data_IF_884592891562
#
_entry.id   IF_884592891562
#
_cell.length_a   1.000
_cell.length_b   1.000
_cell.length_c   1.000
_cell.angle_alpha   90.00
_cell.angle_beta   90.00
_cell.angle_gamma   90.00
#
_symmetry.space_group_name_H-M   'P 1'
#
loop_
_entity.id
_entity.type
_entity.pdbx_description
1 polymer ?
#
# COMPACT_ATOMS: atom_id res chain seq x y z
N UNK A 1 60.83 -36.97 68.36
CA UNK A 1 59.42 -37.69 67.75
C UNK A 1 58.61 -36.60 69.50
N UNK A 2 57.82 -35.98 68.98
CA UNK A 2 56.82 -36.20 68.19
C UNK A 2 56.21 -35.16 67.64
N UNK A 3 55.26 -34.99 66.19
CA UNK A 3 55.10 -34.12 65.43
C UNK A 3 53.88 -33.34 65.75
N UNK A 4 54.46 -32.20 64.92
CA UNK A 4 53.49 -31.10 64.88
C UNK A 4 52.23 -31.27 63.80
N UNK A 5 51.00 -31.05 64.12
CA UNK A 5 49.77 -31.20 63.40
C UNK A 5 49.47 -29.85 62.62
N UNK A 6 48.23 -29.57 61.38
CA UNK A 6 48.56 -28.91 60.52
C UNK A 6 47.55 -27.71 60.98
N UNK A 7 47.86 -26.56 61.33
CA UNK A 7 46.23 -25.58 61.55
C UNK A 7 45.15 -25.39 60.51
N UNK A 8 43.98 -24.78 60.73
CA UNK A 8 43.24 -24.67 60.07
C UNK A 8 42.88 -24.19 58.37
N UNK A 9 41.99 -24.69 58.13
CA UNK A 9 42.56 -24.08 56.28
C UNK A 9 40.90 -23.34 56.22
N UNK A 10 41.17 -21.66 56.18
CA UNK A 10 40.11 -21.18 56.13
C UNK A 10 39.26 -20.92 54.55
N UNK A 11 38.63 -21.82 54.56
CA UNK A 11 37.52 -22.49 53.06
C UNK A 11 36.17 -22.05 53.16
N UNK A 12 35.63 -21.39 54.21
CA UNK A 12 33.95 -21.42 54.72
C UNK A 12 33.52 -20.08 53.95
N UNK A 13 34.35 -19.18 53.66
CA UNK A 13 33.20 -17.84 53.35
C UNK A 13 33.12 -17.65 51.84
N UNK A 14 34.23 -18.01 50.73
CA UNK A 14 33.99 -17.90 49.59
C UNK A 14 32.98 -18.37 48.94
N UNK A 15 32.91 -19.68 49.35
CA UNK A 15 31.38 -20.75 49.03
C UNK A 15 29.90 -19.90 48.86
N UNK A 16 30.26 -19.50 50.35
CA UNK A 16 28.57 -18.67 50.60
C UNK A 16 27.89 -17.70 49.54
N UNK A 17 28.74 -16.97 48.90
CA UNK A 17 28.53 -15.78 48.29
C UNK A 17 28.77 -15.86 46.94
N UNK A 18 29.42 -17.22 46.40
CA UNK A 18 29.26 -17.29 45.22
C UNK A 18 27.80 -18.21 44.86
N UNK A 19 27.31 -18.73 45.63
CA UNK A 19 26.27 -19.36 45.42
C UNK A 19 24.98 -18.24 45.18
N UNK A 20 25.19 -17.38 46.66
CA UNK A 20 24.14 -16.64 45.84
C UNK A 20 23.92 -15.60 44.73
N UNK A 21 25.57 -15.26 43.72
CA UNK A 21 25.45 -14.54 42.70
C UNK A 21 24.85 -15.38 41.85
N UNK A 22 25.52 -17.21 42.06
CA UNK A 22 24.67 -17.87 41.34
C UNK A 22 23.40 -17.77 41.16
N UNK A 23 22.71 -18.14 42.27
CA UNK A 23 21.15 -18.01 42.33
C UNK A 23 20.50 -16.35 42.01
N UNK A 24 21.09 -15.35 42.28
CA UNK A 24 20.32 -14.27 41.71
C UNK A 24 20.56 -13.87 39.89
N UNK A 25 21.98 -14.20 39.24
CA UNK A 25 21.94 -14.75 37.75
C UNK A 25 21.28 -15.34 37.42
N UNK A 26 20.97 -16.54 38.15
CA UNK A 26 19.73 -17.46 37.36
C UNK A 26 18.67 -16.94 37.59
N UNK A 27 18.05 -16.27 38.42
CA UNK A 27 16.66 -15.57 38.38
C UNK A 27 16.68 -14.51 37.68
N UNK A 28 18.16 -13.56 37.18
CA UNK A 28 17.79 -12.35 36.10
C UNK A 28 17.81 -13.38 34.41
N UNK A 29 18.62 -14.15 34.46
CA UNK A 29 18.34 -15.25 33.20
C UNK A 29 16.68 -15.53 32.92
N UNK A 30 16.37 -16.19 34.01
CA UNK A 30 14.78 -16.39 34.18
C UNK A 30 13.82 -15.64 33.62
N UNK A 31 13.66 -14.06 34.56
CA UNK A 31 12.86 -13.32 33.94
C UNK A 31 12.94 -12.66 32.65
N UNK A 32 14.65 -13.09 32.26
CA UNK A 32 14.90 -12.20 30.93
C UNK A 32 14.37 -12.97 29.80
N UNK A 33 14.70 -14.42 29.68
CA UNK A 33 13.93 -15.85 29.10
C UNK A 33 12.52 -15.76 28.84
N UNK A 34 11.80 -15.15 30.00
CA UNK A 34 10.37 -15.18 30.12
C UNK A 34 9.95 -13.80 29.60
N UNK A 35 10.38 -12.76 29.78
CA UNK A 35 10.16 -11.50 28.91
C UNK A 35 10.54 -12.03 27.15
N UNK A 36 11.59 -12.40 27.40
CA UNK A 36 11.75 -12.60 26.11
C UNK A 36 10.41 -13.77 25.27
N UNK A 37 9.85 -14.48 25.93
CA UNK A 37 8.82 -15.87 25.51
C UNK A 37 7.60 -14.81 25.35
N UNK A 38 7.35 -14.16 26.46
CA UNK A 38 6.31 -13.26 26.63
C UNK A 38 6.39 -11.98 25.37
N UNK A 39 7.38 -11.61 24.88
CA UNK A 39 7.18 -11.12 23.79
C UNK A 39 7.68 -11.71 22.04
N UNK A 40 8.02 -12.61 22.35
CA UNK A 40 8.27 -13.67 21.25
C UNK A 40 6.92 -14.59 20.70
N UNK A 41 6.72 -14.47 21.59
CA UNK A 41 4.63 -15.41 21.15
C UNK A 41 3.68 -14.44 20.39
N UNK A 42 3.57 -13.22 20.00
CA UNK A 42 3.87 -11.94 18.72
C UNK A 42 3.88 -12.52 17.44
N UNK A 43 5.34 -13.43 17.64
CA UNK A 43 5.65 -13.90 16.33
C UNK A 43 6.55 -14.72 16.14
N UNK A 44 5.30 -15.95 15.58
CA UNK A 44 5.48 -17.38 14.68
C UNK A 44 5.08 -18.43 15.41
N UNK A 45 4.25 -18.80 14.59
CA UNK A 45 4.19 -20.44 14.57
C UNK A 45 3.46 -20.80 12.78
N UNK A 46 4.26 -21.52 12.26
CA UNK A 46 3.76 -21.59 10.85
C UNK A 46 3.54 -23.12 10.76
N UNK A 47 2.62 -24.13 10.14
CA UNK A 47 2.55 -25.08 9.56
C UNK A 47 1.86 -26.43 9.87
N UNK A 48 0.92 -26.97 10.18
CA UNK A 48 0.50 -28.19 9.36
C UNK A 48 -0.45 -28.26 8.83
N UNK A 49 -0.37 -28.95 7.34
CA UNK A 49 -1.41 -28.84 6.45
C UNK A 49 -2.73 -30.16 6.60
N UNK A 50 -3.55 -29.76 6.01
CA UNK A 50 -4.61 -30.86 5.61
C UNK A 50 -5.93 -30.52 4.87
N UNK A 51 -6.44 -30.54 3.97
CA UNK A 51 -6.93 -30.13 3.01
C UNK A 51 -9.26 -29.94 3.19
N UNK A 52 -9.23 -28.88 2.40
CA UNK A 52 -10.74 -28.62 2.37
C UNK A 52 -11.84 -27.60 3.43
N UNK A 53 -12.08 -27.07 2.99
CA UNK A 53 -13.03 -25.97 3.48
C UNK A 53 -13.12 -24.70 4.36
N UNK A 54 -13.25 -23.44 3.36
CA UNK A 54 -13.82 -22.30 4.04
C UNK A 54 -13.11 -21.59 5.48
N UNK A 55 -12.26 -20.22 5.20
CA UNK A 55 -11.79 -19.73 6.20
C UNK A 55 -11.31 -18.24 5.59
N UNK A 56 -12.49 -17.47 5.55
CA UNK A 56 -12.77 -15.89 6.07
C UNK A 56 -11.48 -15.78 7.65
N UNK A 57 -10.73 -14.59 6.88
CA UNK A 57 -9.70 -14.15 8.23
C UNK A 57 -8.79 -13.85 7.94
N UNK A 58 -8.34 -12.72 7.21
CA UNK A 58 -7.85 -10.90 8.34
C UNK A 58 -7.81 -10.29 7.43
N UNK A 59 -8.47 -9.12 7.19
CA UNK A 59 -8.85 -8.19 6.35
C UNK A 59 -10.37 -8.13 5.30
N UNK A 60 -11.05 -8.83 6.29
CA UNK A 60 -12.76 -8.47 5.38
C UNK A 60 -12.87 -6.81 6.68
N UNK A 61 -12.94 -5.98 6.22
CA UNK A 61 -13.80 -4.84 6.72
C UNK A 61 -14.97 -5.52 6.22
N UNK A 62 -15.60 -5.77 7.91
CA UNK A 62 -17.51 -6.14 7.10
C UNK A 62 -18.33 -5.10 6.39
N UNK A 63 -17.83 -4.84 5.45
CA UNK A 63 -18.23 -4.07 4.56
C UNK A 63 -20.19 -4.10 4.72
N UNK A 64 -21.44 -3.61 5.19
CA UNK A 64 -22.35 -4.44 4.89
C UNK A 64 -23.48 -3.53 3.69
N UNK A 65 -22.59 -3.06 2.85
CA UNK A 65 -23.03 -2.46 1.41
C UNK A 65 -23.04 -2.99 0.18
N UNK A 66 -23.16 -2.37 -0.44
CA UNK A 66 -23.24 -2.71 -2.15
C UNK A 66 -21.56 -2.17 -2.67
N UNK A 67 -20.85 -2.98 -2.99
CA UNK A 67 -19.55 -3.00 -3.38
C UNK A 67 -19.07 -2.23 -4.84
N UNK A 68 -18.62 -0.76 -4.41
CA UNK A 68 -18.50 -0.33 -5.83
C UNK A 68 -17.07 -0.88 -6.47
N UNK A 69 -17.04 -0.07 -7.86
CA UNK A 69 -15.62 0.14 -8.32
C UNK A 69 -15.85 1.80 -8.54
N UNK A 70 -14.42 2.35 -8.27
CA UNK A 70 -14.24 3.44 -7.75
C UNK A 70 -13.39 4.10 -9.36
N UNK A 71 -13.58 4.38 -10.25
CA UNK A 71 -13.39 4.91 -11.75
C UNK A 71 -12.62 6.60 -11.71
N UNK A 72 -11.27 6.27 -11.42
CA UNK A 72 -10.09 7.09 -11.37
C UNK A 72 -9.32 7.90 -12.85
N UNK A 73 -9.97 8.88 -13.25
CA UNK A 73 -9.90 9.67 -14.71
C UNK A 73 -8.52 10.51 -14.34
N UNK A 74 -7.45 10.58 -14.56
CA UNK A 74 -6.53 11.19 -14.65
C UNK A 74 -6.16 11.47 -16.23
N UNK A 75 -6.72 12.92 -16.02
CA UNK A 75 -6.56 13.50 -17.81
C UNK A 75 -6.00 15.10 -17.94
N UNK A 76 -5.64 15.45 -18.70
CA UNK A 76 -5.11 17.16 -18.82
C UNK A 76 -6.26 17.82 -18.89
N UNK A 77 -7.22 17.72 -20.04
CA UNK A 77 -8.49 18.45 -20.41
C UNK A 77 -9.68 17.95 -20.55
N UNK A 78 -10.00 17.15 -21.30
CA UNK A 78 -11.12 17.12 -21.65
C UNK A 78 -10.78 14.90 -21.79
N UNK A 79 -12.07 14.51 -22.04
CA UNK A 79 -12.25 13.39 -22.01
C UNK A 79 -12.74 12.63 -23.62
N UNK A 80 -11.73 12.52 -24.56
CA UNK A 80 -12.04 12.44 -25.90
C UNK A 80 -12.82 11.40 -26.14
N UNK A 81 -12.40 10.07 -25.09
CA UNK A 81 -13.41 9.26 -25.40
C UNK A 81 -14.55 8.33 -24.53
N UNK A 82 -15.09 9.89 -23.92
CA UNK A 82 -16.12 9.60 -22.76
C UNK A 82 -17.30 8.68 -23.77
N UNK A 83 -17.53 8.94 -24.62
CA UNK A 83 -18.68 8.37 -25.58
C UNK A 83 -18.21 6.69 -25.74
N UNK A 84 -17.57 6.25 -25.57
CA UNK A 84 -16.98 5.03 -25.14
C UNK A 84 -17.08 4.27 -23.73
N UNK A 85 -16.96 5.03 -22.84
CA UNK A 85 -17.15 4.59 -21.81
C UNK A 85 -18.50 5.20 -21.01
N UNK A 86 -19.36 6.33 -21.64
CA UNK A 86 -20.57 6.02 -21.55
C UNK A 86 -21.32 5.16 -22.76
N UNK A 87 -21.17 4.40 -23.61
CA UNK A 87 -21.73 2.88 -23.21
C UNK A 87 -21.29 1.81 -22.76
N UNK A 88 -19.99 1.80 -22.03
CA UNK A 88 -19.69 1.22 -20.82
C UNK A 88 -20.85 1.20 -19.66
N UNK A 89 -20.94 2.33 -19.53
CA UNK A 89 -21.29 2.23 -17.96
C UNK A 89 -22.95 2.39 -18.51
N UNK A 90 -23.59 2.82 -19.49
CA UNK A 90 -24.84 2.93 -20.08
C UNK A 90 -26.08 1.65 -19.41
N UNK A 91 -25.25 0.53 -19.45
CA UNK A 91 -25.82 -0.72 -18.34
C UNK A 91 -25.41 -1.53 -17.63
N UNK A 92 -24.65 -0.29 -16.82
CA UNK A 92 -23.92 -0.77 -15.41
C UNK A 92 -25.18 -0.52 -14.30
N UNK A 93 -25.27 -1.17 -13.00
CA UNK A 93 -26.10 -0.94 -12.28
C UNK A 93 -25.56 0.57 -11.73
N UNK A 94 -26.14 1.51 -11.27
CA UNK A 94 -25.79 2.73 -10.94
C UNK A 94 -25.12 3.06 -9.36
N UNK A 95 -25.35 1.63 -8.30
CA UNK A 95 -24.95 1.69 -7.19
C UNK A 95 -23.83 0.53 -7.53
N UNK A 96 -23.08 0.31 -8.58
CA UNK A 96 -21.97 -0.71 -8.36
C UNK A 96 -20.84 -0.21 -8.75
N UNK A 97 -20.71 1.91 -9.40
CA UNK A 97 -19.41 2.20 -9.27
C UNK A 97 -19.58 3.52 -9.43
N UNK A 98 -18.46 4.30 -9.05
CA UNK A 98 -18.49 5.75 -8.70
C UNK A 98 -17.45 6.15 -10.13
N UNK A 99 -17.21 7.59 -10.19
CA UNK A 99 -16.43 8.12 -11.13
C UNK A 99 -16.02 9.22 -10.67
N UNK A 100 -14.81 9.51 -10.60
CA UNK A 100 -13.88 11.10 -10.22
C UNK A 100 -13.05 11.03 -11.22
N UNK A 101 -12.60 12.51 -11.56
CA UNK A 101 -12.03 13.20 -12.82
C UNK A 101 -10.88 14.03 -11.88
N UNK A 102 -9.25 14.29 -12.39
CA UNK A 102 -8.98 15.10 -11.95
C UNK A 102 -8.72 15.36 -13.29
N UNK A 103 -8.43 16.79 -13.98
CA UNK A 103 -8.32 17.50 -14.80
C UNK A 103 -7.69 18.85 -14.58
N UNK A 104 -7.43 19.75 -15.74
CA UNK A 104 -6.74 21.14 -15.56
C UNK A 104 -7.65 21.70 -14.47
N UNK A 105 -7.44 22.72 -13.46
CA UNK A 105 -7.65 23.46 -12.62
C UNK A 105 -8.99 24.00 -13.13
N UNK A 106 -10.39 24.19 -13.24
CA UNK A 106 -11.07 25.08 -13.78
C UNK A 106 -11.92 24.52 -15.04
N UNK A 107 -11.40 23.56 -15.55
CA UNK A 107 -12.60 22.69 -16.46
C UNK A 107 -13.48 21.93 -15.06
N UNK A 108 -14.88 22.16 -16.21
CA UNK A 108 -16.26 21.49 -15.87
C UNK A 108 -16.55 20.32 -16.72
N UNK A 109 -17.03 19.61 -16.42
CA UNK A 109 -17.54 18.56 -17.34
C UNK A 109 -19.03 18.71 -17.54
N UNK A 110 -19.51 18.92 -17.95
CA UNK A 110 -20.69 19.67 -18.42
C UNK A 110 -22.01 19.04 -19.67
N UNK A 111 -22.28 19.89 -20.50
CA UNK A 111 -23.24 19.21 -21.79
C UNK A 111 -22.42 20.15 -22.52
N UNK A 112 -21.09 20.99 -22.75
CA UNK A 112 -20.73 21.69 -23.76
C UNK A 112 -19.46 20.75 -23.77
N UNK A 113 -19.18 19.95 -23.38
CA UNK A 113 -17.31 19.52 -22.95
C UNK A 113 -17.74 18.23 -22.92
N UNK A 114 -18.94 17.83 -22.73
CA UNK A 114 -18.67 15.65 -22.74
C UNK A 114 -20.07 15.57 -23.38
N UNK A 115 -19.73 14.40 -23.93
CA UNK A 115 -21.18 13.86 -24.44
C UNK A 115 -21.84 12.77 -23.75
N UNK A 116 -21.33 12.32 -22.72
CA UNK A 116 -21.66 11.15 -21.88
C UNK A 116 -22.29 12.24 -20.50
N UNK A 117 -23.21 12.08 -20.26
CA UNK A 117 -23.96 12.24 -19.34
C UNK A 117 -23.39 11.41 -17.62
N UNK A 118 -22.75 10.53 -17.76
CA UNK A 118 -22.14 9.58 -16.99
C UNK A 118 -21.04 10.50 -16.14
N UNK A 119 -20.56 11.74 -16.70
CA UNK A 119 -19.23 12.43 -16.67
C UNK A 119 -18.94 13.49 -16.14
N UNK A 120 -20.71 14.38 -16.15
CA UNK A 120 -20.89 15.56 -15.58
C UNK A 120 -20.96 15.89 -13.88
N UNK A 121 -20.20 17.02 -13.88
CA UNK A 121 -19.55 17.12 -12.52
C UNK A 121 -19.05 16.21 -11.68
N UNK A 122 -18.23 15.93 -11.82
CA UNK A 122 -16.97 14.27 -11.66
C UNK A 122 -16.14 14.83 -11.35
N UNK A 123 -15.50 15.99 -11.84
CA UNK A 123 -14.13 16.32 -11.57
C UNK A 123 -13.88 16.79 -9.87
N UNK A 124 -12.58 16.61 -9.67
CA UNK A 124 -12.17 17.16 -8.11
C UNK A 124 -12.22 19.02 -8.51
N UNK A 125 -12.73 19.44 -7.55
CA UNK A 125 -12.83 20.79 -6.99
C UNK A 125 -11.42 21.64 -6.38
N UNK A 126 -10.56 20.47 -6.19
CA UNK A 126 -9.04 20.61 -5.77
C UNK A 126 -7.90 20.16 -6.67
N UNK A 127 -8.36 20.00 -8.13
CA UNK A 127 -7.10 19.62 -9.05
C UNK A 127 -6.47 21.01 -8.84
N UNK A 128 -4.79 20.19 -9.33
CA UNK A 128 -3.31 20.70 -9.58
C UNK A 128 -3.09 20.67 -10.88
N UNK A 129 -2.27 21.53 -11.71
CA UNK A 129 -1.54 21.34 -12.45
C UNK A 129 -0.67 20.16 -12.51
N UNK A 130 -0.85 19.53 -13.83
CA UNK A 130 -0.03 18.00 -13.16
C UNK A 130 1.14 18.40 -14.85
N UNK A 131 2.34 17.83 -14.62
CA UNK A 131 3.58 18.12 -15.51
C UNK A 131 3.83 17.07 -15.66
N UNK A 132 4.11 16.30 -17.11
CA UNK A 132 4.46 15.11 -16.91
C UNK A 132 5.37 14.43 -16.68
N UNK A 133 5.46 13.40 -16.04
CA UNK A 133 6.80 12.60 -15.72
C UNK A 133 7.02 13.04 -13.98
N UNK A 134 6.62 14.27 -13.25
CA UNK A 134 6.74 14.59 -12.18
C UNK A 134 6.30 14.37 -11.06
N UNK A 135 6.68 14.98 -9.93
CA UNK A 135 5.77 14.24 -9.07
C UNK A 135 4.27 14.93 -8.65
N UNK A 136 3.76 15.68 -9.28
CA UNK A 136 2.33 16.23 -9.98
C UNK A 136 1.58 15.74 -10.04
N UNK A 137 2.26 14.19 -10.63
CA UNK A 137 1.40 12.99 -11.50
C UNK A 137 1.03 12.37 -10.03
N UNK A 138 1.85 12.09 -9.28
CA UNK A 138 1.32 11.33 -7.89
C UNK A 138 0.19 11.86 -7.42
N UNK A 139 0.85 13.43 -6.90
CA UNK A 139 0.16 14.10 -6.27
C UNK A 139 -1.45 14.08 -6.60
N UNK A 140 -1.47 14.30 -8.03
CA UNK A 140 -3.03 14.33 -8.56
C UNK A 140 -3.75 12.99 -7.90
N UNK A 141 -2.96 11.46 -8.54
CA UNK A 141 -3.56 10.12 -8.37
C UNK A 141 -3.98 10.32 -6.85
N UNK A 142 -3.17 10.65 -5.51
CA UNK A 142 -3.11 10.67 -4.53
C UNK A 142 -4.73 11.33 -4.57
N UNK A 143 -5.02 12.88 -5.02
CA UNK A 143 -6.09 13.41 -4.52
C UNK A 143 -7.30 12.77 -5.17
N UNK A 144 -7.36 12.16 -6.61
CA UNK A 144 -8.11 11.11 -6.80
C UNK A 144 -8.95 9.81 -5.88
N UNK A 145 -7.84 8.86 -5.01
CA UNK A 145 -7.52 8.07 -4.60
C UNK A 145 -8.39 9.02 -2.56
N UNK A 146 -7.56 9.55 -2.33
CA UNK A 146 -8.17 10.45 -1.32
C UNK A 146 -10.08 10.64 -1.90
N UNK A 147 -10.49 11.15 -3.04
CA UNK A 147 -11.73 11.88 -2.63
C UNK A 147 -12.48 10.61 -3.03
N UNK A 148 -12.09 9.46 -3.68
CA UNK A 148 -13.12 8.46 -3.75
C UNK A 148 -13.16 7.46 -2.95
N UNK A 149 -11.80 7.67 -1.51
CA UNK A 149 -12.24 6.73 -0.66
C UNK A 149 -12.95 7.33 0.47
N UNK A 150 -13.36 8.81 0.60
CA UNK A 150 -14.59 9.07 1.17
C UNK A 150 -16.10 8.26 1.10
N UNK A 151 -16.59 7.78 0.24
CA UNK A 151 -17.49 7.23 -0.32
C UNK A 151 -16.70 5.37 0.68
N UNK A 152 -17.34 5.12 1.41
CA UNK A 152 -17.37 3.91 2.14
C UNK A 152 -17.92 2.50 1.16
N UNK A 153 -18.42 2.53 0.06
CA UNK A 153 -19.07 1.60 -0.71
C UNK A 153 -17.99 1.12 -2.24
N UNK A 154 -16.75 2.64 -2.19
CA UNK A 154 -16.06 2.08 -2.84
C UNK A 154 -14.84 0.90 -1.93
N UNK A 155 -14.76 0.19 -2.97
CA UNK A 155 -13.93 -1.33 -2.72
C UNK A 155 -13.16 -1.24 -3.73
N UNK A 156 -12.68 -0.89 -4.54
CA UNK A 156 -12.25 -1.32 -5.82
C UNK A 156 -11.72 0.12 -6.11
N UNK A 157 -10.22 -0.02 -6.64
CA UNK A 157 -9.84 1.33 -7.15
C UNK A 157 -9.40 1.35 -8.68
N UNK A 158 -9.78 2.07 -9.56
CA UNK A 158 -9.11 1.80 -10.90
C UNK A 158 -8.47 3.01 -11.51
N UNK A 159 -7.35 3.24 -11.81
CA UNK A 159 -6.90 4.55 -12.42
C UNK A 159 -6.37 4.45 -13.84
N UNK A 160 -7.08 5.46 -14.77
CA UNK A 160 -7.38 5.81 -16.18
C UNK A 160 -6.72 6.47 -16.47
N UNK A 161 -6.00 6.74 -17.58
CA UNK A 161 -6.26 7.82 -18.48
C UNK A 161 -7.02 8.23 -19.77
N UNK A 162 -7.16 9.41 -20.37
CA UNK A 162 -7.93 9.58 -21.54
C UNK A 162 -7.64 9.01 -22.47
N UNK A 163 -6.57 8.07 -22.48
CA UNK A 163 -6.36 7.13 -23.80
C UNK A 163 -6.42 5.77 -23.46
N UNK A 164 -7.31 5.42 -22.35
CA UNK A 164 -7.71 4.09 -21.66
C UNK A 164 -9.10 4.16 -22.65
N UNK A 165 -9.45 2.69 -23.44
CA UNK A 165 -10.39 1.77 -23.37
C UNK A 165 -10.93 0.36 -22.99
N UNK A 166 -12.46 0.57 -22.27
CA UNK A 166 -12.36 -1.03 -21.49
C UNK A 166 -12.42 -2.05 -22.78
N UNK A 167 -12.34 -3.22 -22.53
CA UNK A 167 -11.98 -4.35 -23.93
C UNK A 167 -13.19 -5.38 -23.59
N UNK A 168 -13.48 -4.87 -22.19
CA UNK A 168 -14.49 -6.00 -21.87
C UNK A 168 -15.52 -5.19 -21.37
N UNK A 169 -17.26 -5.80 -20.94
CA UNK A 169 -18.39 -5.61 -20.46
C UNK A 169 -18.03 -4.81 -19.15
N UNK A 170 -18.85 -4.01 -18.78
CA UNK A 170 -19.09 -3.85 -17.35
C UNK A 170 -19.30 -4.66 -16.36
N UNK A 171 -20.26 -5.66 -16.53
CA UNK A 171 -20.96 -6.78 -15.81
C UNK A 171 -19.44 -7.79 -15.69
N UNK A 172 -18.70 -8.00 -16.89
CA UNK A 172 -17.03 -9.16 -16.47
C UNK A 172 -16.13 -8.10 -15.75
N UNK A 173 -15.74 -6.98 -16.10
CA UNK A 173 -14.81 -5.82 -15.28
C UNK A 173 -15.00 -6.12 -13.64
N UNK A 174 -15.81 -5.96 -13.52
CA UNK A 174 -17.15 -5.93 -12.13
C UNK A 174 -16.94 -6.79 -11.22
N UNK A 175 -17.33 -8.03 -11.72
CA UNK A 175 -17.10 -9.31 -11.09
C UNK A 175 -15.38 -9.99 -11.38
N UNK A 176 -14.98 -9.70 -12.17
CA UNK A 176 -13.31 -9.98 -11.98
C UNK A 176 -12.64 -9.04 -11.07
N UNK A 177 -13.07 -7.89 -10.99
CA UNK A 177 -12.37 -7.10 -10.50
C UNK A 177 -12.65 -7.37 -8.43
N UNK A 178 -13.98 -7.11 -8.81
CA UNK A 178 -14.61 -8.01 -6.90
C UNK A 178 -14.42 -9.01 -6.66
N UNK A 179 -14.09 -10.35 -7.39
CA UNK A 179 -13.79 -11.37 -7.05
C UNK A 179 -12.11 -11.46 -6.43
N UNK A 180 -11.73 -10.65 -6.56
CA UNK A 180 -9.96 -10.78 -6.44
C UNK A 180 -9.88 -9.76 -4.92
N UNK A 181 -9.86 -10.36 -3.89
CA UNK A 181 -8.71 -9.80 -2.86
C UNK A 181 -7.13 -8.96 -2.79
N UNK A 182 -6.98 -9.16 -4.36
CA UNK A 182 -5.50 -8.35 -4.34
C UNK A 182 -5.37 -7.40 -5.71
N UNK A 183 -4.54 -6.67 -5.37
CA UNK A 183 -4.46 -5.33 -5.80
C UNK A 183 -3.68 -5.83 -7.40
N UNK A 184 -3.99 -5.43 -8.28
CA UNK A 184 -2.91 -5.42 -9.83
C UNK A 184 -2.30 -4.70 -10.09
N UNK A 185 -1.20 -4.44 -9.91
CA UNK A 185 -0.06 -3.63 -10.14
C UNK A 185 1.09 -4.20 -10.86
N UNK A 186 1.77 -3.14 -11.63
CA UNK A 186 2.92 -3.90 -12.27
C UNK A 186 4.27 -3.66 -11.28
N UNK A 187 4.75 -4.36 -11.91
CA UNK A 187 6.23 -4.61 -10.70
C UNK A 187 7.62 -5.47 -11.22
N UNK A 188 8.42 -4.50 -11.65
CA UNK A 188 9.74 -5.31 -12.44
C UNK A 188 10.83 -4.83 -11.78
N UNK A 189 11.98 -4.97 -12.04
CA UNK A 189 13.48 -4.94 -11.68
C UNK A 189 13.77 -4.12 -12.98
N UNK A 190 14.49 -3.13 -12.25
CA UNK A 190 15.13 -2.11 -13.31
C UNK A 190 16.28 -2.26 -13.52
N UNK A 191 16.31 -3.78 -14.22
CA UNK A 191 17.65 -4.01 -15.14
C UNK A 191 18.90 -3.02 -15.75
N UNK A 192 17.99 -1.93 -15.91
CA UNK A 192 19.04 -0.90 -16.62
C UNK A 192 19.74 -0.13 -15.46
N UNK A 193 19.54 -0.09 -14.30
CA UNK A 193 20.02 0.73 -12.95
C UNK A 193 19.65 2.02 -13.66
N UNK A 194 19.17 2.99 -14.00
CA UNK A 194 19.28 4.09 -14.68
C UNK A 194 18.05 5.14 -13.60
N UNK A 195 16.89 4.80 -12.96
CA UNK A 195 16.28 5.63 -12.43
C UNK A 195 16.04 5.81 -10.64
N UNK A 196 17.02 4.57 -10.13
CA UNK A 196 16.76 5.17 -8.72
C UNK A 196 18.09 6.03 -8.41
N UNK A 197 17.43 6.86 -7.46
CA UNK A 197 18.68 7.73 -6.79
C UNK A 197 19.16 6.95 -5.48
N UNK A 198 20.41 6.40 -5.51
CA UNK A 198 20.82 6.32 -4.12
C UNK A 198 20.72 7.13 -2.66
N UNK A 199 20.38 8.73 -3.33
CA UNK A 199 19.68 10.09 -2.21
C UNK A 199 18.16 9.15 -1.64
N UNK A 200 17.75 8.29 -2.08
CA UNK A 200 16.33 7.73 -1.41
C UNK A 200 17.13 7.01 -0.74
N UNK A 201 17.84 6.10 -0.33
CA UNK A 201 18.12 5.58 0.83
C UNK A 201 18.40 6.60 2.11
N UNK A 202 18.22 6.21 3.20
CA UNK A 202 17.49 4.46 3.82
C UNK A 202 15.86 4.55 3.95
N UNK A 203 15.42 5.66 3.08
CA UNK A 203 13.85 5.53 3.17
C UNK A 203 13.85 4.36 1.99
N UNK A 204 13.94 4.53 1.23
CA UNK A 204 13.48 4.03 -0.17
C UNK A 204 14.51 3.13 -0.15
N UNK A 205 14.85 2.02 0.28
CA UNK A 205 16.59 1.00 -0.39
C UNK A 205 16.37 0.62 -1.58
N UNK A 206 17.09 0.33 -2.26
CA UNK A 206 17.08 0.32 -3.30
C UNK A 206 16.41 -1.62 -3.83
N UNK A 207 16.96 -2.66 -2.94
CA UNK A 207 16.06 -3.46 -3.06
C UNK A 207 14.80 -3.73 -3.41
N UNK A 208 14.07 -2.64 -2.13
CA UNK A 208 12.47 -2.52 -2.42
C UNK A 208 11.69 -1.86 -3.43
N UNK A 209 12.90 -1.10 -4.05
CA UNK A 209 12.15 -0.17 -5.23
C UNK A 209 12.25 -0.88 -6.37
N UNK A 210 11.09 -0.39 -7.10
CA UNK A 210 10.45 -1.55 -8.32
C UNK A 210 10.42 -0.08 -9.36
N UNK A 211 10.20 -0.74 -10.54
CA UNK A 211 9.36 -0.26 -11.49
C UNK A 211 8.29 -0.32 -12.00
N UNK A 212 6.95 0.33 -12.12
CA UNK A 212 5.63 -0.57 -12.71
C UNK A 212 5.45 0.66 -13.88
N UNK A 213 4.02 -0.11 -14.36
CA UNK A 213 2.98 1.42 -14.83
C UNK A 213 2.77 1.88 -13.72
N UNK A 214 2.11 2.98 -14.43
CA UNK A 214 1.24 4.23 -13.49
C UNK A 214 0.03 3.04 -13.50
N UNK A 215 -0.83 2.68 -14.30
CA UNK A 215 -2.11 1.80 -14.43
C UNK A 215 -1.99 1.13 -13.43
N UNK A 216 -3.17 0.85 -12.58
CA UNK A 216 -3.05 0.35 -11.19
C UNK A 216 -4.55 0.09 -11.10
N UNK A 217 -4.90 -1.16 -10.34
CA UNK A 217 -6.26 -1.57 -9.96
C UNK A 217 -6.07 -1.72 -8.27
N UNK A 218 -6.21 -0.99 -7.59
CA UNK A 218 -6.27 -1.46 -5.48
C UNK A 218 -7.53 -1.91 -5.07
N UNK A 219 -6.97 -2.73 -4.38
CA UNK A 219 -8.32 -2.79 -2.99
C UNK A 219 -8.45 -1.62 -2.19
N UNK A 220 -8.86 -1.35 -1.69
CA UNK A 220 -9.67 -0.22 -0.33
C UNK A 220 -8.09 -0.22 0.07
N UNK A 221 -7.82 -1.35 1.07
CA UNK A 221 -6.51 -1.06 2.30
C UNK A 221 -5.27 -0.34 1.51
N UNK A 222 -4.85 -0.80 0.27
CA UNK A 222 -3.92 -0.49 -0.49
C UNK A 222 -4.01 1.08 -0.86
N UNK A 223 -5.27 1.37 -1.33
CA UNK A 223 -5.72 2.92 -1.58
C UNK A 223 -5.38 3.82 -0.39
N UNK A 224 -5.78 3.76 0.25
CA UNK A 224 -5.75 4.15 2.06
C UNK A 224 -3.97 4.32 2.64
N UNK A 225 -3.27 3.54 2.34
CA UNK A 225 -1.65 2.91 2.53
C UNK A 225 -1.15 4.32 1.40
N UNK A 226 -1.30 4.56 0.48
CA UNK A 226 -1.04 5.34 -0.81
C UNK A 226 -1.29 6.82 -0.63
N UNK A 227 -2.94 7.47 0.12
CA UNK A 227 -2.98 8.16 0.17
C UNK A 227 -1.94 8.60 2.06
N UNK A 228 -2.17 7.86 2.42
CA UNK A 228 -1.87 8.15 4.06
C UNK A 228 -0.20 8.16 4.12
N UNK A 229 0.23 7.99 3.11
CA UNK A 229 1.88 8.06 2.92
C UNK A 229 2.34 9.39 2.76
N UNK A 230 3.10 9.53 4.38
CA UNK A 230 3.82 11.09 4.68
C UNK A 230 4.97 10.74 4.15
N UNK A 231 5.67 9.33 4.21
CA UNK A 231 7.44 9.45 4.12
C UNK A 231 7.84 8.88 2.79
N UNK A 232 7.26 7.92 2.07
CA UNK A 232 8.24 7.80 0.09
C UNK A 232 7.69 8.90 -0.29
N UNK A 233 6.06 9.32 -0.31
CA UNK A 233 6.05 10.34 -1.59
C UNK A 233 7.17 11.78 -1.71
N UNK A 234 7.19 12.29 -0.04
CA UNK A 234 8.27 13.63 0.01
C UNK A 234 9.60 13.19 -0.64
N UNK A 235 10.06 11.69 -0.54
CA UNK A 235 11.20 11.32 -0.83
C UNK A 235 11.27 11.58 -2.59
N UNK A 236 10.01 11.33 -3.22
CA UNK A 236 9.59 11.20 -4.50
C UNK A 236 9.68 12.57 -5.04
N UNK A 237 8.83 13.11 -4.57
CA UNK A 237 8.67 14.95 -4.79
C UNK A 237 10.57 15.29 -4.73
N UNK A 238 10.93 15.37 -4.20
CA UNK A 238 12.31 15.68 -3.80
C UNK A 238 13.34 15.54 -4.93
N UNK A 239 13.28 14.33 -4.78
CA UNK A 239 14.50 13.30 -5.94
C UNK A 239 14.25 12.77 -7.52
N UNK A 240 12.78 13.13 -7.74
CA UNK A 240 12.60 12.31 -8.68
C UNK A 240 12.49 13.53 -9.65
N UNK A 241 12.91 14.26 -10.40
CA UNK A 241 12.76 15.09 -11.28
C UNK A 241 12.61 14.53 -12.82
N UNK A 242 12.41 15.63 -14.33
CA UNK A 242 11.89 15.03 -15.54
C UNK A 242 13.17 15.01 -16.05
N UNK A 243 14.43 15.55 -15.57
CA UNK A 243 15.93 15.36 -16.15
C UNK A 243 16.38 13.89 -16.18
N UNK A 244 15.55 13.04 -14.99
CA UNK A 244 16.14 12.06 -14.93
C UNK A 244 15.12 11.03 -15.90
N UNK A 245 14.02 11.03 -16.58
CA UNK A 245 13.46 10.28 -17.06
C UNK A 245 12.25 10.52 -16.66
N UNK A 246 10.60 10.15 -17.25
CA UNK A 246 9.52 9.98 -16.34
C UNK A 246 9.27 8.63 -15.32
N UNK A 247 8.97 8.95 -14.14
CA UNK A 247 8.79 7.80 -13.19
C UNK A 247 7.51 7.48 -13.46
N UNK A 248 7.14 5.93 -13.02
CA UNK A 248 5.93 5.26 -12.77
C UNK A 248 6.60 4.10 -11.63
N UNK A 249 6.27 4.39 -9.86
CA UNK A 249 6.23 3.47 -9.26
C UNK A 249 5.35 3.42 -8.06
N UNK A 250 4.42 2.77 -8.67
CA UNK A 250 3.53 2.67 -7.10
C UNK A 250 4.03 0.90 -7.01
N UNK A 251 5.15 0.97 -5.84
CA UNK A 251 5.61 -0.51 -5.42
C UNK A 251 6.68 -0.17 -4.55
N UNK A 252 6.04 0.38 -3.56
CA UNK A 252 6.72 0.00 -2.03
C UNK A 252 5.52 -0.08 -1.35
N UNK A 253 4.32 -0.70 -1.53
CA UNK A 253 3.22 -1.32 -0.92
C UNK A 253 3.89 -2.59 -0.39
N UNK A 254 4.04 -2.22 0.99
CA UNK A 254 4.22 -3.94 1.09
C UNK A 254 3.25 -5.01 0.94
N UNK A 255 4.08 -5.51 0.03
CA UNK A 255 3.45 -7.25 -0.15
C UNK A 255 3.59 -8.03 1.06
#
# INVERSE_FOLDING_TARGET
>A
MTRKGPGPIPGGYVLWFGWKFVIVLSMVLCVVALFQLHFHDDIASPNSLSFAGTGSRIFEDNFDGNPKIAFLFLVRQDLPLDFLWGNFFENADIGSFSIYIHSEPGFVFDESTSRSHSFYDRQLTNSIEVAWGESSMIEAERLLLGAALKDPENQRFVLLSDSCVPLYNFSYIYKYLMASQRSFVDSFLNVKGSRYSPKMSPVIQKDKWRKGSQWISLVRSHAQVVVDDEIVFPVFKKLCKVHDQPFYVFSSIKS
#
